data_IF_538728136648
#
_entry.id   IF_538728136648
#
_cell.length_a   1.000
_cell.length_b   1.000
_cell.length_c   1.000
_cell.angle_alpha   90.00
_cell.angle_beta   90.00
_cell.angle_gamma   90.00
#
_symmetry.space_group_name_H-M   'P 1'
#
loop_
_entity.id
_entity.type
_entity.pdbx_description
1 polymer ?
#
# COMPACT_ATOMS: atom_id res chain seq x y z
N UNK A 1 30.69 71.58 -17.86
CA UNK A 1 29.80 71.62 -16.45
C UNK A 1 28.68 70.08 -17.69
N UNK A 2 29.16 69.11 -16.74
CA UNK A 2 28.35 67.89 -17.37
C UNK A 2 28.12 67.06 -15.92
N UNK A 3 26.51 66.93 -15.60
CA UNK A 3 26.19 66.56 -14.44
C UNK A 3 26.19 64.95 -14.56
N UNK A 4 26.56 64.37 -13.46
CA UNK A 4 26.68 63.02 -13.85
C UNK A 4 25.60 62.35 -13.18
N UNK A 5 24.32 61.57 -13.94
CA UNK A 5 23.48 61.21 -13.63
C UNK A 5 24.07 59.60 -12.44
N UNK A 6 23.73 59.50 -11.30
CA UNK A 6 23.91 58.16 -11.01
C UNK A 6 22.71 57.20 -10.90
N UNK A 7 22.93 56.04 -11.28
CA UNK A 7 22.03 55.33 -11.98
C UNK A 7 22.35 54.30 -10.54
N UNK A 8 20.70 54.11 -9.68
CA UNK A 8 20.57 53.31 -8.77
C UNK A 8 19.79 52.37 -9.10
N UNK A 9 20.90 50.83 -9.33
CA UNK A 9 20.50 49.82 -9.43
C UNK A 9 19.87 49.15 -7.88
N UNK A 10 17.83 48.92 -8.15
CA UNK A 10 17.45 48.39 -7.46
C UNK A 10 17.63 46.91 -7.52
N UNK A 11 18.45 46.62 -6.65
CA UNK A 11 18.52 44.94 -6.45
C UNK A 11 17.01 44.46 -6.01
N UNK A 12 16.01 44.12 -6.82
CA UNK A 12 14.46 43.57 -6.30
C UNK A 12 14.92 42.00 -5.81
N UNK A 13 14.99 42.01 -4.19
CA UNK A 13 15.34 40.74 -4.10
C UNK A 13 14.05 39.69 -4.03
N UNK A 14 14.20 38.84 -4.97
CA UNK A 14 12.87 37.79 -5.73
C UNK A 14 13.39 37.01 -3.88
N UNK A 15 11.99 36.93 -3.54
CA UNK A 15 11.49 36.00 -2.83
C UNK A 15 12.05 34.68 -2.91
N UNK A 16 12.71 33.58 -2.43
CA UNK A 16 12.57 32.03 -2.33
C UNK A 16 11.73 31.96 -1.97
N UNK A 17 10.66 31.36 -2.62
CA UNK A 17 9.59 30.78 -2.23
C UNK A 17 9.94 29.35 -2.30
N UNK A 18 10.36 28.83 -0.49
CA UNK A 18 10.84 27.77 -0.56
C UNK A 18 9.54 27.15 -0.66
N UNK A 19 9.27 26.09 -1.67
CA UNK A 19 8.17 25.40 -1.87
C UNK A 19 8.51 23.89 -0.68
N UNK A 20 7.94 24.47 0.15
CA UNK A 20 7.13 23.63 1.50
C UNK A 20 6.21 23.10 0.89
N UNK A 21 6.49 21.71 0.11
CA UNK A 21 5.48 20.66 -0.60
C UNK A 21 4.31 20.91 0.06
N UNK A 22 3.37 21.30 -0.26
CA UNK A 22 1.82 21.76 0.20
C UNK A 22 1.42 19.89 0.33
N UNK A 23 1.76 18.97 1.14
CA UNK A 23 0.81 17.71 1.51
C UNK A 23 0.01 17.93 1.05
N UNK A 24 -1.35 16.97 -0.07
CA UNK A 24 -2.20 17.09 -0.39
C UNK A 24 -3.05 16.81 0.43
N UNK A 25 -4.05 17.50 1.81
CA UNK A 25 -4.45 17.50 2.73
C UNK A 25 -5.37 15.97 2.21
N UNK A 26 -5.18 15.21 3.04
CA UNK A 26 -5.76 13.33 3.17
C UNK A 26 -6.64 13.48 4.54
N UNK A 27 -8.07 14.86 4.41
CA UNK A 27 -8.47 14.86 5.43
C UNK A 27 -9.15 14.23 6.21
N UNK A 28 -9.67 12.94 5.50
CA UNK A 28 -10.74 11.79 5.49
C UNK A 28 -9.85 10.39 6.24
N UNK A 29 -8.71 10.32 5.69
CA UNK A 29 -7.32 9.58 6.06
C UNK A 29 -6.92 9.47 7.53
N UNK A 30 -6.61 11.00 7.65
CA UNK A 30 -6.53 11.69 8.51
C UNK A 30 -7.49 11.42 10.07
N UNK A 31 -8.66 11.41 9.69
CA UNK A 31 -10.04 11.12 10.60
C UNK A 31 -9.84 10.25 11.03
N UNK A 32 -9.42 9.00 9.92
CA UNK A 32 -10.18 7.76 10.17
C UNK A 32 -8.83 7.74 10.96
N UNK A 33 -7.56 7.91 10.89
CA UNK A 33 -6.53 7.77 11.54
C UNK A 33 -6.58 8.07 13.23
N UNK A 34 -7.23 9.18 13.72
CA UNK A 34 -7.40 9.76 14.39
C UNK A 34 -8.70 8.95 15.76
N UNK A 35 -9.07 8.67 15.07
CA UNK A 35 -10.57 8.25 15.49
C UNK A 35 -10.39 6.36 15.85
N UNK A 36 -9.36 5.75 15.09
CA UNK A 36 -8.62 4.27 15.26
C UNK A 36 -7.74 4.43 16.17
N UNK A 37 -6.93 5.35 16.74
CA UNK A 37 -6.04 5.42 17.77
C UNK A 37 -6.01 5.08 19.03
N UNK A 38 -7.20 5.23 19.71
CA UNK A 38 -7.82 4.45 20.86
C UNK A 38 -7.86 2.75 20.92
N UNK A 39 -7.81 2.37 19.49
CA UNK A 39 -8.02 0.80 19.00
C UNK A 39 -6.68 0.37 19.51
N UNK A 40 -6.87 -1.20 20.28
CA UNK A 40 -5.17 -1.14 21.14
C UNK A 40 -4.33 -2.23 19.81
N UNK A 41 -5.18 -2.84 18.98
CA UNK A 41 -4.54 -3.48 17.76
C UNK A 41 -4.15 -3.05 16.24
N UNK A 42 -3.12 -3.38 15.95
CA UNK A 42 -3.50 -3.09 14.38
C UNK A 42 -4.35 -3.42 13.53
N UNK A 43 -4.48 -4.87 13.88
CA UNK A 43 -5.72 -5.54 13.15
C UNK A 43 -7.06 -4.63 13.01
N UNK A 44 -6.92 -4.37 14.55
CA UNK A 44 -8.54 -3.73 14.77
C UNK A 44 -8.69 -2.17 13.69
N UNK A 45 -7.43 -1.04 13.94
CA UNK A 45 -7.10 0.22 13.49
C UNK A 45 -7.05 -0.20 11.67
N UNK A 46 -6.70 -1.34 11.29
CA UNK A 46 -6.82 -1.20 9.64
C UNK A 46 -8.36 -1.55 9.43
N UNK A 47 -9.30 -3.16 10.35
CA UNK A 47 -10.68 -2.96 9.67
C UNK A 47 -11.27 -1.35 9.85
N UNK A 48 -10.50 -0.52 10.75
CA UNK A 48 -11.74 0.86 11.11
C UNK A 48 -11.10 1.30 10.04
N UNK A 49 -10.23 1.64 9.66
CA UNK A 49 -9.56 2.79 8.77
C UNK A 49 -10.41 2.12 7.47
N UNK A 50 -10.01 0.96 7.17
CA UNK A 50 -10.49 -0.03 5.54
C UNK A 50 -11.81 0.20 4.98
N UNK A 51 -12.62 -0.31 6.22
CA UNK A 51 -14.29 0.25 6.58
C UNK A 51 -14.69 1.55 6.70
N UNK A 52 -13.66 2.62 6.97
CA UNK A 52 -14.36 4.07 7.01
C UNK A 52 -14.26 4.54 5.37
N UNK A 53 -13.58 3.73 4.32
CA UNK A 53 -13.07 3.94 3.12
C UNK A 53 -14.30 3.56 1.93
N UNK A 54 -14.75 2.48 2.36
CA UNK A 54 -15.93 1.83 1.68
C UNK A 54 -16.91 2.89 0.75
N UNK A 55 -16.73 2.51 -0.54
CA UNK A 55 -17.24 3.33 -1.16
C UNK A 55 -16.22 4.76 -2.06
N UNK A 56 -15.11 4.53 -1.73
CA UNK A 56 -14.50 5.24 -2.07
C UNK A 56 -13.44 5.33 -3.77
N UNK A 57 -13.56 5.99 -4.48
CA UNK A 57 -13.46 5.67 -5.98
C UNK A 57 -12.28 4.68 -6.49
N UNK A 58 -12.16 4.02 -7.28
CA UNK A 58 -11.07 3.56 -8.10
C UNK A 58 -10.73 4.39 -9.04
N UNK A 59 -9.04 4.33 -8.61
CA UNK A 59 -8.49 5.03 -9.94
C UNK A 59 -7.15 3.91 -10.51
N UNK A 60 -7.02 3.66 -11.27
CA UNK A 60 -5.06 2.95 -11.14
C UNK A 60 -4.14 4.56 -11.70
N UNK A 61 -3.08 4.16 -11.93
CA UNK A 61 -1.75 5.12 -12.28
C UNK A 61 -1.75 6.50 -11.26
N UNK A 62 -2.15 6.52 -9.84
CA UNK A 62 -2.39 7.41 -9.29
C UNK A 62 -0.52 7.83 -9.28
N UNK A 63 0.47 6.85 -8.92
CA UNK A 63 1.65 7.37 -8.71
C UNK A 63 2.22 8.03 -9.97
N UNK A 64 3.30 8.74 -9.61
CA UNK A 64 4.17 9.86 -10.41
C UNK A 64 5.37 9.41 -10.37
N UNK A 65 5.98 8.75 -11.47
CA UNK A 65 7.42 8.27 -11.93
C UNK A 65 7.52 7.56 -12.79
N UNK A 66 8.95 7.41 -13.58
CA UNK A 66 8.86 6.44 -14.23
C UNK A 66 10.80 6.55 -14.46
N UNK A 67 10.96 5.53 -15.86
CA UNK A 67 12.75 6.32 -16.13
C UNK A 67 12.82 7.48 -17.02
N UNK A 68 11.79 7.69 -17.16
CA UNK A 68 12.00 9.46 -17.74
C UNK A 68 11.58 10.65 -16.95
N UNK A 69 10.74 10.18 -15.82
CA UNK A 69 10.34 11.17 -14.67
C UNK A 69 10.36 11.42 -13.35
N UNK A 70 10.99 11.98 -12.83
CA UNK A 70 11.61 11.94 -10.90
C UNK A 70 10.29 11.55 -10.72
N UNK A 71 10.14 10.66 -9.25
CA UNK A 71 9.18 9.98 -8.40
C UNK A 71 8.72 11.25 -7.70
N UNK A 72 7.61 11.28 -7.65
CA UNK A 72 7.09 12.03 -6.67
C UNK A 72 6.08 11.42 -5.65
N UNK A 73 6.11 11.60 -4.34
CA UNK A 73 5.45 11.04 -3.16
C UNK A 73 4.20 11.63 -3.14
N UNK A 74 2.99 10.77 -3.92
CA UNK A 74 1.27 10.69 -3.54
C UNK A 74 1.14 10.11 -2.51
N UNK A 75 0.12 10.79 -2.15
CA UNK A 75 -1.04 10.92 -0.82
C UNK A 75 -1.95 11.24 -1.27
N UNK A 76 -2.98 10.90 -1.53
CA UNK A 76 -4.67 10.85 -1.56
C UNK A 76 -5.39 10.00 -0.85
N UNK A 77 -6.42 10.02 -0.46
CA UNK A 77 -7.49 9.56 -0.46
C UNK A 77 -8.81 9.72 -0.66
N UNK A 78 -8.70 10.10 -1.69
CA UNK A 78 -10.43 10.44 -2.68
C UNK A 78 -10.27 9.15 -3.75
N UNK A 79 -9.55 8.56 -4.37
CA UNK A 79 -9.46 7.56 -4.83
C UNK A 79 -8.01 6.55 -4.68
N UNK A 80 -8.40 5.30 -5.37
CA UNK A 80 -7.14 4.56 -5.10
C UNK A 80 -7.31 3.10 -6.02
N UNK A 81 -5.95 2.46 -6.00
CA UNK A 81 -5.63 1.50 -6.77
C UNK A 81 -5.95 0.26 -5.66
N UNK A 82 -5.82 -0.76 -5.96
CA UNK A 82 -5.64 -1.50 -4.91
C UNK A 82 -4.28 -2.17 -4.13
N UNK A 83 -2.92 -1.49 -4.68
CA UNK A 83 -2.07 -1.36 -3.42
C UNK A 83 -2.19 -0.29 -3.30
N UNK A 84 -2.08 1.20 -3.74
CA UNK A 84 -2.65 2.22 -3.39
C UNK A 84 -3.51 2.35 -1.99
N UNK A 85 -4.13 1.49 -1.92
CA UNK A 85 -5.45 1.12 -0.49
C UNK A 85 -4.65 0.55 0.45
N UNK A 86 -3.93 -0.61 0.22
CA UNK A 86 -3.75 -1.25 1.12
C UNK A 86 -2.05 -0.28 1.68
N UNK A 87 -1.60 0.38 0.76
CA UNK A 87 -0.34 1.16 1.15
C UNK A 87 -0.79 2.46 2.38
N UNK A 88 -1.75 2.91 1.91
CA UNK A 88 -2.48 4.01 2.80
C UNK A 88 -2.75 3.75 4.06
N UNK A 89 -3.79 2.39 3.93
CA UNK A 89 -4.45 2.14 5.18
C UNK A 89 -3.45 1.10 6.08
N UNK A 90 -2.57 0.71 5.68
CA UNK A 90 -1.77 0.55 6.59
C UNK A 90 -0.49 1.27 6.87
N UNK A 91 -0.45 2.15 6.83
CA UNK A 91 0.66 3.28 6.70
C UNK A 91 0.04 3.77 7.69
N UNK A 92 -1.28 4.33 7.72
CA UNK A 92 -2.73 4.99 8.86
C UNK A 92 -2.75 4.41 9.92
N UNK A 93 -2.73 3.09 9.57
CA UNK A 93 -3.05 2.26 11.11
C UNK A 93 -2.05 1.94 12.01
N UNK A 94 -0.74 2.28 11.32
CA UNK A 94 0.99 1.45 12.10
C UNK A 94 1.46 3.01 12.20
N UNK A 95 0.93 4.13 12.06
CA UNK A 95 1.17 5.58 12.35
C UNK A 95 0.66 5.67 13.48
N UNK A 96 1.22 6.46 14.49
CA UNK A 96 1.09 6.79 16.21
C UNK A 96 0.38 8.26 16.11
N UNK A 97 0.70 9.01 14.74
CA UNK A 97 -0.08 10.46 14.92
C UNK A 97 0.47 10.75 12.98
N UNK A 98 -0.03 11.75 13.35
CA UNK A 98 0.32 12.57 11.44
C UNK A 98 1.46 13.06 11.20
N UNK A 99 2.29 13.12 12.00
CA UNK A 99 3.61 13.41 11.33
C UNK A 99 4.21 12.18 11.22
N UNK A 100 4.25 10.76 11.52
CA UNK A 100 4.42 9.63 11.27
C UNK A 100 3.98 8.53 9.81
N UNK A 101 2.69 9.17 9.63
CA UNK A 101 2.28 9.00 8.77
C UNK A 101 2.86 8.85 7.41
N UNK A 102 3.29 9.55 6.75
CA UNK A 102 3.95 10.07 5.27
C UNK A 102 5.48 8.65 5.85
N UNK A 103 6.18 9.61 6.49
CA UNK A 103 7.01 8.40 6.35
C UNK A 103 7.07 6.89 6.92
N UNK A 104 6.09 6.31 7.90
CA UNK A 104 5.39 5.00 7.74
C UNK A 104 4.64 4.59 5.90
N UNK A 105 4.25 5.81 5.20
CA UNK A 105 4.07 5.38 4.06
C UNK A 105 5.25 5.21 3.22
N UNK A 106 5.98 6.26 3.11
CA UNK A 106 7.47 6.01 2.48
C UNK A 106 8.08 4.29 2.76
N UNK A 107 8.28 4.52 3.72
CA UNK A 107 8.43 2.42 4.33
C UNK A 107 8.09 1.56 3.91
N UNK A 108 6.96 2.07 3.09
CA UNK A 108 5.81 0.49 3.52
C UNK A 108 6.35 0.38 1.36
N UNK A 109 5.89 1.81 0.53
CA UNK A 109 5.65 2.36 -0.47
C UNK A 109 7.41 1.35 -1.40
N UNK A 110 8.17 2.28 -0.62
CA UNK A 110 9.77 2.40 -1.24
C UNK A 110 10.76 0.94 -0.85
N UNK A 111 11.65 0.92 -1.18
CA UNK A 111 12.72 0.14 -0.72
C UNK A 111 13.61 1.02 -0.11
N UNK A 112 14.05 0.60 1.14
CA UNK A 112 14.64 2.09 2.10
C UNK A 112 13.77 3.38 2.39
N UNK A 113 12.83 3.41 2.08
CA UNK A 113 11.77 4.89 2.05
C UNK A 113 12.43 5.28 1.02
N UNK A 114 13.09 5.90 0.36
CA UNK A 114 13.71 6.70 -0.79
C UNK A 114 12.53 6.72 -1.97
N UNK A 115 12.58 8.08 -2.36
CA UNK A 115 11.47 7.94 -3.24
C UNK A 115 11.71 8.56 -3.98
N UNK A 116 12.29 7.50 -5.05
CA UNK A 116 12.95 6.80 -6.27
C UNK A 116 12.34 5.99 -7.04
N UNK A 117 11.98 6.24 -8.41
CA UNK A 117 10.95 5.35 -9.23
C UNK A 117 11.74 3.97 -9.00
N UNK A 118 13.00 4.02 -9.34
CA UNK A 118 13.86 2.54 -8.85
C UNK A 118 13.89 1.44 -7.82
N UNK A 119 13.10 2.40 -6.74
CA UNK A 119 13.14 2.11 -5.25
C UNK A 119 11.78 1.60 -4.97
N UNK A 120 11.06 2.26 -6.00
CA UNK A 120 9.60 1.92 -5.42
C UNK A 120 9.56 -0.03 -5.35
N UNK A 121 8.50 -0.46 -4.81
CA UNK A 121 8.03 -1.39 -4.70
C UNK A 121 7.32 -2.11 -6.04
N UNK A 122 7.75 -2.17 -7.57
CA UNK A 122 6.86 -2.31 -8.62
C UNK A 122 5.88 -3.76 -8.64
N UNK A 123 6.53 -4.76 -8.25
CA UNK A 123 5.98 -6.01 -7.55
C UNK A 123 5.43 -6.12 -6.59
N UNK A 124 4.00 -6.97 -6.28
CA UNK A 124 3.72 -7.39 -5.16
C UNK A 124 4.62 -8.23 -3.99
N UNK A 125 5.34 -9.08 -4.91
CA UNK A 125 6.56 -9.80 -4.53
C UNK A 125 7.83 -9.07 -3.85
N UNK A 126 7.36 -7.86 -3.86
CA UNK A 126 8.98 -7.50 -3.83
C UNK A 126 8.26 -6.52 -2.51
N UNK A 127 6.86 -5.86 -2.79
CA UNK A 127 6.36 -5.13 -1.66
C UNK A 127 6.29 -6.30 -0.41
N UNK A 128 6.09 -7.35 -0.46
CA UNK A 128 5.93 -8.23 0.26
C UNK A 128 7.35 -8.28 1.29
N UNK A 129 8.19 -9.01 0.32
CA UNK A 129 9.47 -8.70 1.07
C UNK A 129 9.81 -7.82 1.72
N UNK A 130 10.15 -6.69 1.14
CA UNK A 130 10.70 -5.52 1.14
C UNK A 130 9.71 -4.96 3.12
N UNK A 131 8.68 -5.27 2.85
CA UNK A 131 7.51 -5.17 4.10
C UNK A 131 7.92 -6.16 5.20
N UNK A 132 8.36 -7.54 4.88
CA UNK A 132 8.90 -7.97 6.04
C UNK A 132 10.44 -7.77 6.36
N UNK A 133 11.14 -7.47 5.66
CA UNK A 133 12.31 -7.34 5.84
C UNK A 133 12.57 -5.92 6.88
N UNK A 134 11.42 -4.99 6.70
CA UNK A 134 11.34 -3.83 7.35
C UNK A 134 10.61 -4.18 8.45
N UNK A 135 10.01 -5.49 8.69
CA UNK A 135 9.19 -6.13 10.07
C UNK A 135 7.76 -5.24 10.15
N UNK A 136 7.29 -4.72 8.74
CA UNK A 136 6.23 -3.87 9.09
C UNK A 136 4.77 -5.38 8.84
N UNK A 137 5.36 -6.18 8.28
CA UNK A 137 4.13 -7.56 8.04
C UNK A 137 5.06 -8.95 8.09
N UNK A 138 4.40 -9.92 8.71
CA UNK A 138 5.14 -11.14 9.12
C UNK A 138 4.56 -12.37 7.90
N UNK A 139 4.96 -13.27 7.24
CA UNK A 139 4.11 -14.04 6.61
C UNK A 139 3.34 -14.92 7.33
N UNK A 140 1.77 -15.39 7.19
CA UNK A 140 0.82 -16.53 7.41
C UNK A 140 0.85 -17.47 7.00
N UNK A 141 1.29 -18.38 7.48
CA UNK A 141 1.11 -19.66 6.54
C UNK A 141 0.59 -20.75 7.43
N UNK A 142 -0.72 -21.28 6.12
CA UNK A 142 -1.76 -22.44 6.40
C UNK A 142 -1.16 -23.68 5.95
N UNK A 143 -0.64 -24.41 6.90
CA UNK A 143 0.22 -25.92 6.06
C UNK A 143 0.93 -25.82 5.05
N UNK A 144 1.48 -27.22 4.46
CA UNK A 144 2.20 -27.04 3.46
C UNK A 144 2.09 -25.82 2.46
N UNK A 145 3.45 -25.09 1.93
CA UNK A 145 3.00 -23.98 0.82
C UNK A 145 2.28 -25.18 -0.74
N UNK A 146 2.03 -24.30 -1.36
CA UNK A 146 2.13 -24.00 -2.86
C UNK A 146 2.91 -23.19 -3.33
N UNK A 147 3.78 -24.16 -3.87
CA UNK A 147 4.82 -23.55 -4.55
C UNK A 147 4.26 -22.99 -6.29
N UNK A 148 4.37 -21.84 -6.67
CA UNK A 148 3.98 -21.01 -8.17
C UNK A 148 5.48 -20.28 -8.29
N UNK A 149 5.58 -21.28 -9.53
CA UNK A 149 7.06 -20.44 -10.09
C UNK A 149 6.66 -19.10 -11.00
N UNK A 150 7.31 -18.40 -11.04
CA UNK A 150 7.02 -16.98 -11.57
C UNK A 150 8.20 -16.24 -12.10
N UNK A 151 7.92 -16.12 -13.67
CA UNK A 151 9.32 -15.64 -14.44
C UNK A 151 8.62 -13.90 -14.94
N UNK A 152 8.58 -13.35 -14.36
CA UNK A 152 7.94 -11.70 -14.21
C UNK A 152 9.59 -11.01 -15.07
N UNK A 153 8.93 -9.92 -16.16
CA UNK A 153 9.86 -9.38 -17.03
C UNK A 153 9.00 -7.76 -17.75
N UNK A 154 7.88 -7.54 -16.67
CA UNK A 154 6.86 -6.04 -16.96
C UNK A 154 7.08 -4.96 -16.38
N UNK A 155 8.42 -5.38 -15.51
CA UNK A 155 8.45 -3.77 -15.26
C UNK A 155 10.25 -3.48 -15.56
N UNK A 156 10.21 -2.22 -16.22
CA UNK A 156 11.73 -1.58 -16.70
C UNK A 156 13.11 -1.73 -15.79
N UNK A 157 12.35 -0.98 -14.51
CA UNK A 157 12.88 -0.73 -13.28
C UNK A 157 13.58 -2.00 -12.70
N UNK A 158 12.73 -3.39 -12.79
CA UNK A 158 13.45 -4.18 -12.24
C UNK A 158 13.87 -5.07 -13.00
N UNK A 159 13.73 -5.12 -14.52
CA UNK A 159 14.15 -6.36 -15.19
C UNK A 159 13.30 -7.59 -14.91
N UNK A 160 13.67 -8.60 -15.55
CA UNK A 160 13.03 -9.99 -15.75
C UNK A 160 13.51 -9.94 -14.72
N UNK A 161 13.24 -11.85 -13.95
CA UNK A 161 13.21 -12.36 -12.70
C UNK A 161 12.59 -13.44 -12.71
N UNK A 162 12.96 -14.50 -12.32
CA UNK A 162 12.92 -15.77 -12.13
C UNK A 162 12.58 -15.73 -10.49
N UNK A 163 11.50 -16.47 -9.95
CA UNK A 163 11.36 -16.90 -8.63
C UNK A 163 10.00 -17.65 -8.19
N UNK A 164 10.25 -18.17 -6.90
CA UNK A 164 8.85 -19.26 -6.36
C UNK A 164 7.80 -18.61 -5.56
N UNK A 165 6.92 -18.33 -5.26
CA UNK A 165 5.99 -17.73 -4.58
C UNK A 165 5.31 -19.10 -3.75
N UNK A 166 5.83 -18.77 -2.29
CA UNK A 166 5.02 -20.08 -1.24
C UNK A 166 3.32 -19.38 -0.65
N UNK A 167 2.48 -20.00 -1.08
CA UNK A 167 1.09 -19.73 -1.35
C UNK A 167 0.25 -20.42 -0.78
N UNK A 168 -0.84 -20.17 0.08
CA UNK A 168 -1.57 -20.87 0.87
C UNK A 168 -2.92 -21.11 -0.77
N UNK A 169 -3.18 -22.35 -0.45
CA UNK A 169 -4.11 -22.81 -1.48
C UNK A 169 -5.67 -22.38 -1.27
N UNK A 170 -6.66 -22.13 -2.29
CA UNK A 170 -8.04 -21.72 -1.77
C UNK A 170 -8.70 -22.25 -0.78
N UNK A 171 -9.04 -23.57 -0.96
CA UNK A 171 -9.63 -24.35 -0.26
C UNK A 171 -8.93 -24.48 0.96
N UNK A 172 -7.70 -24.54 1.57
CA UNK A 172 -7.52 -24.58 2.24
C UNK A 172 -7.26 -23.09 3.25
N UNK A 173 -7.24 -22.07 2.52
CA UNK A 173 -7.81 -20.73 3.23
C UNK A 173 -8.59 -20.83 3.70
N UNK A 174 -9.89 -21.29 2.86
CA UNK A 174 -11.47 -20.87 3.37
C UNK A 174 -11.64 -21.72 4.69
N UNK A 175 -11.06 -23.53 4.90
CA UNK A 175 -11.08 -24.16 5.31
C UNK A 175 -10.47 -24.11 6.67
N UNK A 176 -9.58 -23.00 7.03
CA UNK A 176 -8.86 -22.08 7.94
C UNK A 176 -9.21 -21.06 8.14
N UNK A 177 -10.02 -20.15 8.05
CA UNK A 177 -10.56 -18.90 8.24
C UNK A 177 -10.55 -18.54 9.32
N UNK A 178 -10.42 -19.06 10.04
CA UNK A 178 -10.55 -18.55 12.19
C UNK A 178 -8.60 -18.50 11.65
N UNK A 179 -7.53 -19.00 11.63
CA UNK A 179 -6.31 -18.42 11.35
C UNK A 179 -6.27 -17.20 10.94
N UNK A 180 -7.04 -16.24 10.15
CA UNK A 180 -6.59 -15.21 9.78
C UNK A 180 -7.35 -13.94 11.12
N UNK A 181 -7.05 -13.01 10.66
CA UNK A 181 -7.31 -11.78 11.35
C UNK A 181 -7.92 -10.79 11.37
N UNK A 182 -9.12 -9.99 11.12
CA UNK A 182 -9.17 -8.87 10.26
C UNK A 182 -8.08 -7.85 9.96
N UNK A 183 -7.93 -7.37 9.08
CA UNK A 183 -6.47 -6.82 8.61
C UNK A 183 -5.31 -6.80 8.13
N UNK A 184 -5.31 -8.91 8.00
CA UNK A 184 -4.58 -9.57 7.24
C UNK A 184 -4.52 -9.18 5.81
N UNK A 185 -3.20 -8.79 5.24
CA UNK A 185 -3.39 -8.53 3.80
C UNK A 185 -3.17 -9.85 2.93
N UNK A 186 -4.03 -9.52 2.14
CA UNK A 186 -3.96 -10.63 1.05
C UNK A 186 -3.58 -10.59 -0.48
N UNK A 187 -2.70 -10.99 -0.93
CA UNK A 187 -2.20 -11.12 -2.43
C UNK A 187 -2.93 -12.29 -2.89
N UNK A 188 -3.49 -12.03 -4.19
CA UNK A 188 -4.27 -13.09 -4.96
C UNK A 188 -3.18 -13.23 -6.20
N UNK A 189 -2.68 -14.21 -5.97
CA UNK A 189 -1.43 -15.03 -7.04
C UNK A 189 -1.86 -15.00 -8.24
N UNK A 190 -1.63 -14.52 -9.30
CA UNK A 190 -1.78 -14.43 -11.01
C UNK A 190 -1.94 -15.87 -11.39
N UNK A 191 -2.20 -16.19 -12.09
CA UNK A 191 -2.47 -17.48 -12.69
C UNK A 191 -1.61 -17.18 -14.28
N UNK A 192 -1.26 -16.09 -14.89
CA UNK A 192 -0.02 -15.66 -15.62
C UNK A 192 1.60 -16.50 -14.98
N UNK A 193 2.51 -16.42 -15.59
CA UNK A 193 3.52 -16.77 -15.03
C UNK A 193 4.64 -15.75 -15.43
N UNK A 194 3.86 -14.56 -16.09
CA UNK A 194 4.76 -13.40 -16.09
C UNK A 194 4.35 -11.96 -15.04
N UNK A 195 3.16 -12.53 -14.62
CA UNK A 195 2.49 -11.61 -13.66
C UNK A 195 3.04 -11.97 -11.77
N UNK A 196 3.16 -11.64 -10.85
CA UNK A 196 3.54 -12.57 -9.57
C UNK A 196 1.67 -12.39 -9.41
N UNK A 197 1.13 -11.10 -8.64
CA UNK A 197 -0.35 -11.22 -8.20
C UNK A 197 -0.77 -10.43 -9.60
N UNK A 198 -2.27 -10.59 -9.31
CA UNK A 198 -2.69 -9.79 -10.39
C UNK A 198 -3.65 -8.85 -9.28
N UNK A 199 -3.96 -8.86 -8.08
CA UNK A 199 -4.88 -8.12 -7.27
C UNK A 199 -4.43 -8.59 -5.56
N UNK A 200 -4.57 -7.27 -4.21
CA UNK A 200 -4.75 -7.00 -3.34
C UNK A 200 -5.71 -6.84 -2.70
N UNK A 201 -5.95 -6.43 -0.70
CA UNK A 201 -6.80 -6.12 0.00
C UNK A 201 -6.44 -6.82 0.97
N UNK A 202 -7.27 -6.51 2.18
CA UNK A 202 -7.20 -6.79 3.08
C UNK A 202 -8.38 -7.97 3.64
N UNK A 203 -7.97 -8.76 4.44
CA UNK A 203 -9.21 -9.85 5.14
C UNK A 203 -10.14 -9.20 5.88
N UNK A 204 -11.39 -8.83 5.48
CA UNK A 204 -12.74 -9.09 6.84
C UNK A 204 -13.73 -10.18 7.08
N UNK A 205 -14.48 -9.58 7.66
CA UNK A 205 -15.17 -10.92 8.37
C UNK A 205 -16.76 -10.09 8.38
N UNK A 206 -17.75 -11.06 7.99
CA UNK A 206 -19.03 -10.09 7.90
C UNK A 206 -19.95 -10.55 9.06
N UNK A 207 -20.92 -10.11 9.12
CA UNK A 207 -21.74 -10.74 10.11
C UNK A 207 -21.90 -11.50 10.96
N UNK A 208 -22.09 -12.78 9.88
CA UNK A 208 -22.48 -14.10 10.17
C UNK A 208 -20.99 -14.82 9.81
N UNK A 209 -19.76 -13.90 10.08
CA UNK A 209 -18.26 -14.97 9.83
C UNK A 209 -17.69 -14.95 8.68
N UNK A 210 -18.32 -14.58 7.28
CA UNK A 210 -18.33 -15.04 6.10
C UNK A 210 -16.98 -13.98 5.83
N UNK A 211 -15.91 -14.83 5.68
CA UNK A 211 -15.02 -14.42 4.78
C UNK A 211 -15.07 -13.65 3.98
N UNK A 212 -14.54 -12.15 3.78
CA UNK A 212 -14.35 -11.20 3.01
C UNK A 212 -13.02 -10.96 2.65
N UNK A 213 -12.83 -10.13 0.92
CA UNK A 213 -12.11 -9.30 0.84
C UNK A 213 -12.20 -7.86 0.60
N UNK A 214 -11.85 -7.03 1.39
CA UNK A 214 -12.06 -5.50 1.54
C UNK A 214 -10.73 -5.06 0.33
N UNK A 215 -11.37 -4.58 -0.63
CA UNK A 215 -10.33 -4.24 -1.19
C UNK A 215 -10.62 -2.80 -2.54
N UNK A 216 -9.89 -2.05 -2.80
CA UNK A 216 -9.69 -1.07 -4.19
C UNK A 216 -10.73 -2.08 -5.52
N UNK A 217 -11.81 -2.05 -5.97
CA UNK A 217 -12.51 -3.23 -6.87
C UNK A 217 -12.29 -2.04 -8.31
N UNK A 218 -11.63 -2.46 -9.53
CA UNK A 218 -11.58 -2.16 -10.30
C UNK A 218 -13.34 -2.36 -11.17
N UNK A 219 -13.62 -3.73 -11.05
CA UNK A 219 -14.87 -3.97 -11.57
C UNK A 219 -16.27 -3.37 -10.93
N UNK A 220 -15.78 -3.24 -9.64
CA UNK A 220 -17.12 -1.98 -8.78
C UNK A 220 -16.67 -0.71 -8.89
N UNK A 221 -15.42 -0.18 -9.68
CA UNK A 221 -15.02 1.19 -9.76
C UNK A 221 -15.19 1.57 -8.28
N UNK A 222 -14.83 1.24 -7.24
CA UNK A 222 -14.44 1.44 -5.86
C UNK A 222 -14.05 0.82 -5.01
N UNK A 223 -13.83 1.12 -3.42
CA UNK A 223 -13.70 0.40 -2.53
C UNK A 223 -14.92 -0.23 -1.97
N UNK A 224 -14.70 -1.73 -2.15
CA UNK A 224 -15.83 -2.91 -1.43
C UNK A 224 -15.20 -3.84 -0.75
N UNK A 225 -16.50 -4.47 -0.44
CA UNK A 225 -16.63 -6.14 0.01
C UNK A 225 -16.78 -6.82 -0.31
N UNK A 226 -15.91 -8.08 -0.73
CA UNK A 226 -16.53 -9.08 -1.74
C UNK A 226 -16.15 -10.52 -1.11
N UNK A 227 -17.10 -11.37 -0.98
CA UNK A 227 -16.77 -12.82 -0.05
C UNK A 227 -14.86 -13.20 -0.75
N UNK A 228 -14.27 -13.73 -0.20
CA UNK A 228 -13.31 -14.39 -1.22
C UNK A 228 -13.63 -15.54 -1.88
N UNK A 229 -13.89 -16.41 -1.51
CA UNK A 229 -14.62 -17.51 -2.07
C UNK A 229 -15.26 -16.90 -3.80
N UNK A 230 -16.21 -16.03 -4.27
CA UNK A 230 -16.57 -15.83 -5.11
C UNK A 230 -15.29 -14.64 -6.01
N UNK A 231 -14.91 -13.98 -4.79
CA UNK A 231 -13.95 -13.26 -6.17
C UNK A 231 -12.91 -14.50 -6.65
N UNK A 232 -12.30 -15.26 -5.78
CA UNK A 232 -11.40 -16.11 -6.42
C UNK A 232 -11.90 -16.78 -7.56
N UNK A 233 -12.71 -17.84 -7.05
CA UNK A 233 -13.81 -17.99 -7.85
C UNK A 233 -13.76 -17.37 -9.52
N UNK A 234 -14.56 -16.25 -9.71
CA UNK A 234 -14.76 -15.47 -10.42
C UNK A 234 -13.48 -14.98 -11.59
N UNK A 235 -12.51 -14.93 -10.73
CA UNK A 235 -10.92 -14.73 -11.02
C UNK A 235 -10.01 -15.99 -11.67
N UNK A 236 -10.96 -16.88 -11.21
CA UNK A 236 -10.16 -18.50 -11.83
C UNK A 236 -8.26 -18.60 -10.48
N UNK A 237 -8.92 -17.39 -9.66
CA UNK A 237 -7.59 -17.50 -8.41
C UNK A 237 -7.41 -18.89 -7.94
N UNK A 238 -6.04 -19.44 -8.09
CA UNK A 238 -6.02 -20.64 -7.27
C UNK A 238 -5.50 -20.31 -5.70
N UNK A 239 -4.82 -19.97 -5.89
CA UNK A 239 -4.07 -19.39 -3.69
C UNK A 239 -3.58 -18.14 -3.40
N UNK A 240 -3.25 -17.75 -2.78
CA UNK A 240 -3.47 -16.58 -2.31
C UNK A 240 -2.01 -16.39 -1.18
N UNK A 241 -1.49 -15.24 -1.08
CA UNK A 241 -0.28 -15.21 0.28
C UNK A 241 -1.24 -14.44 1.35
N UNK A 242 -0.94 -14.78 2.34
CA UNK A 242 -0.98 -13.87 3.66
C UNK A 242 -0.67 -13.12 4.53
N UNK A 243 0.01 -11.79 4.34
CA UNK A 243 0.75 -11.04 5.19
C UNK A 243 0.11 -10.46 6.35
N UNK A 244 0.84 -10.62 8.07
CA UNK A 244 -0.10 -10.01 8.99
C UNK A 244 0.73 -8.80 9.69
N UNK A 245 0.01 -8.01 9.47
CA UNK A 245 0.58 -6.51 10.22
C UNK A 245 1.05 -6.75 11.33
N UNK A 246 2.30 -5.83 11.67
CA UNK A 246 3.07 -6.30 13.05
C UNK A 246 2.60 -4.63 13.69
N UNK A 247 2.70 -5.71 15.13
CA UNK A 247 2.04 -3.98 16.27
C UNK A 247 3.76 -3.33 16.54
N UNK A 248 3.05 -2.38 16.05
CA UNK A 248 4.17 -0.88 15.67
C UNK A 248 4.72 -0.76 16.68
N UNK A 249 6.02 -1.46 17.24
CA UNK A 249 6.92 -1.17 18.15
C UNK A 249 7.37 0.77 17.66
N UNK A 250 7.31 1.53 18.31
CA UNK A 250 8.16 2.88 18.26
C UNK A 250 9.71 3.00 16.95
N UNK A 251 8.76 3.84 15.98
CA UNK A 251 10.11 4.23 15.34
C UNK A 251 11.02 4.60 15.60
N UNK A 252 10.81 5.12 16.89
CA UNK A 252 11.97 5.87 17.60
C UNK A 252 13.41 5.24 17.94
N UNK A 253 13.27 4.41 17.42
CA UNK A 253 14.73 3.31 17.57
C UNK A 253 15.40 3.19 16.52
N UNK A 254 15.16 3.52 15.08
CA UNK A 254 15.64 3.57 13.97
C UNK A 254 16.69 4.80 13.68
N UNK A 255 17.54 5.32 14.29
CA UNK A 255 18.53 6.45 14.11
C UNK A 255 19.54 5.40 13.44
#
# INVERSE_FOLDING_TARGET
>A
MLARRSLLKLLAAVPLLTASGAFAAVPRVTRLMEDARPLPKISERIDFISRGLLGTRYQGYTLIGSAKQPEQMVIRDDAFDCVTFCEVVLAAAAARNRAEFEPMLKKIRYHDGKVEWRERNHYWADWCQSNIDNKVCSPVMIGEPLKVPKDVNSEPAVGRRKFVLETIPRERLVANAKLLSPGDIVGFVSRRPDLDYFHTGFIAFGARGELLARHASRAHRRVVEERIEDFMAANGTRSVTILRPAETTSVAGLR
#
